data_IF_700927600460
#
_entry.id   IF_700927600460
#
_cell.length_a   1.000
_cell.length_b   1.000
_cell.length_c   1.000
_cell.angle_alpha   90.00
_cell.angle_beta   90.00
_cell.angle_gamma   90.00
#
_symmetry.space_group_name_H-M   'P 1'
#
loop_
_entity.id
_entity.type
_entity.pdbx_description
1 polymer ?
#
# COMPACT_ATOMS: atom_id res chain seq x y z
N UNK A 1 -5.04 2.72 -38.78
CA UNK A 1 -5.52 1.66 -37.88
C UNK A 1 -5.29 1.76 -36.50
N UNK A 2 -4.29 0.90 -36.15
CA UNK A 2 -4.38 0.72 -34.74
C UNK A 2 -3.99 2.36 -33.89
N UNK A 3 -3.26 3.68 -34.50
CA UNK A 3 -3.04 4.39 -34.25
C UNK A 3 -4.58 6.04 -33.90
N UNK A 4 -5.63 5.66 -34.66
CA UNK A 4 -6.39 5.88 -34.87
C UNK A 4 -7.12 5.31 -33.44
N UNK A 5 -7.52 3.99 -33.58
CA UNK A 5 -8.14 3.24 -32.47
C UNK A 5 -6.97 4.11 -30.87
N UNK A 6 -5.72 4.16 -30.89
CA UNK A 6 -5.37 4.69 -29.96
C UNK A 6 -5.62 5.66 -29.49
N UNK A 7 -5.40 6.69 -30.53
CA UNK A 7 -6.06 7.87 -30.26
C UNK A 7 -7.69 8.32 -29.71
N UNK A 8 -8.20 7.13 -30.34
CA UNK A 8 -9.54 6.96 -29.70
C UNK A 8 -10.11 6.72 -28.24
N UNK A 9 -8.81 5.74 -28.26
CA UNK A 9 -9.33 5.66 -26.57
C UNK A 9 -8.73 6.02 -26.11
N UNK A 10 -7.80 6.95 -25.98
CA UNK A 10 -6.97 7.99 -25.59
C UNK A 10 -8.09 9.29 -25.55
N UNK A 11 -8.70 9.44 -26.48
CA UNK A 11 -9.98 10.61 -26.19
C UNK A 11 -11.06 10.22 -25.55
N UNK A 12 -11.28 8.72 -25.02
CA UNK A 12 -12.65 7.98 -24.20
C UNK A 12 -12.12 8.07 -23.03
N UNK A 13 -10.73 7.89 -22.74
CA UNK A 13 -10.17 7.45 -21.26
C UNK A 13 -9.47 8.54 -20.68
N UNK A 14 -9.75 9.65 -21.50
CA UNK A 14 -9.73 10.80 -20.31
C UNK A 14 -11.20 11.39 -19.66
N UNK A 15 -10.85 11.02 -18.55
CA UNK A 15 -11.75 11.28 -17.48
C UNK A 15 -11.73 12.67 -18.08
N UNK A 16 -13.23 12.81 -17.73
CA UNK A 16 -13.89 14.31 -17.36
C UNK A 16 -13.96 14.67 -16.13
N UNK A 17 -13.22 15.76 -16.51
CA UNK A 17 -13.22 16.50 -14.86
C UNK A 17 -14.57 16.94 -14.55
N UNK A 18 -14.79 15.45 -13.21
CA UNK A 18 -16.31 15.60 -12.52
C UNK A 18 -16.62 17.34 -12.53
N UNK A 19 -17.40 18.01 -13.62
CA UNK A 19 -17.78 19.08 -13.20
C UNK A 19 -18.80 19.28 -11.80
N UNK A 20 -18.12 20.20 -11.04
CA UNK A 20 -18.37 20.32 -10.02
C UNK A 20 -20.14 20.43 -10.01
N UNK A 21 -20.93 19.49 -9.29
CA UNK A 21 -22.38 19.62 -9.38
C UNK A 21 -22.90 21.03 -8.81
N UNK A 22 -24.21 21.60 -9.34
CA UNK A 22 -24.63 22.20 -8.56
C UNK A 22 -25.01 22.47 -7.08
N UNK A 23 -25.15 20.99 -6.68
CA UNK A 23 -25.54 20.76 -5.31
C UNK A 23 -23.92 20.65 -4.40
N UNK A 24 -22.73 20.96 -5.16
CA UNK A 24 -21.43 20.80 -4.36
C UNK A 24 -21.11 22.37 -3.90
N UNK A 25 -22.06 23.16 -4.76
CA UNK A 25 -22.09 25.51 -4.70
C UNK A 25 -23.04 25.64 -3.33
N UNK A 26 -24.19 24.10 -3.09
CA UNK A 26 -25.32 24.91 -2.67
C UNK A 26 -24.70 24.88 -0.87
N UNK A 27 -23.73 23.86 -0.60
CA UNK A 27 -23.27 23.29 0.85
C UNK A 27 -21.87 24.05 1.03
N UNK A 28 -21.82 25.64 1.97
CA UNK A 28 -20.42 25.95 2.24
C UNK A 28 -19.44 24.96 2.44
N UNK A 29 -18.86 24.03 1.67
CA UNK A 29 -17.98 23.44 2.53
C UNK A 29 -15.97 24.16 2.02
N UNK A 30 -15.55 24.19 3.06
CA UNK A 30 -14.36 24.89 2.78
C UNK A 30 -13.68 24.33 1.63
N UNK A 31 -13.13 24.89 0.54
CA UNK A 31 -12.90 24.74 -0.54
C UNK A 31 -11.15 23.62 0.11
N UNK A 32 -10.86 23.82 1.33
CA UNK A 32 -9.71 23.18 1.75
C UNK A 32 -9.93 21.71 2.00
N UNK A 33 -10.68 21.80 2.72
CA UNK A 33 -11.45 20.37 3.34
C UNK A 33 -12.02 19.31 1.87
N UNK A 34 -12.64 19.91 0.86
CA UNK A 34 -12.41 19.10 0.09
C UNK A 34 -11.57 18.63 -0.70
N UNK A 35 -10.43 19.84 -0.98
CA UNK A 35 -8.57 19.33 -1.36
C UNK A 35 -8.47 18.06 -0.80
N UNK A 36 -8.64 18.29 1.03
CA UNK A 36 -7.73 16.85 2.02
C UNK A 36 -8.58 15.83 1.72
N UNK A 37 -9.98 15.78 1.44
CA UNK A 37 -10.58 14.78 1.39
C UNK A 37 -10.41 14.24 -0.16
N UNK A 38 -10.65 14.88 -1.17
CA UNK A 38 -10.11 14.22 -2.33
C UNK A 38 -8.40 13.55 -2.46
N UNK A 39 -7.65 14.13 -1.67
CA UNK A 39 -6.48 13.67 -1.29
C UNK A 39 -6.43 12.29 -0.43
N UNK A 40 -7.21 12.40 0.39
CA UNK A 40 -7.56 11.27 1.10
C UNK A 40 -8.11 10.07 0.78
N UNK A 41 -8.87 10.39 -0.49
CA UNK A 41 -9.69 9.60 -0.76
C UNK A 41 -8.32 8.84 -2.51
N UNK A 42 -7.58 9.46 -2.65
CA UNK A 42 -6.86 9.01 -4.06
C UNK A 42 -5.65 8.26 -3.11
N UNK A 43 -5.22 8.55 -1.95
CA UNK A 43 -4.40 7.90 -1.07
C UNK A 43 -5.09 6.58 -0.38
N UNK A 44 -6.55 6.40 -0.19
CA UNK A 44 -6.97 5.44 0.07
C UNK A 44 -7.11 4.14 -1.37
N UNK A 45 -7.16 5.21 -2.30
CA UNK A 45 -6.99 4.23 -3.81
C UNK A 45 -5.72 3.58 -4.03
N UNK A 46 -4.51 4.37 -3.75
CA UNK A 46 -3.27 3.75 -3.96
C UNK A 46 -2.99 2.77 -2.88
N UNK A 47 -3.11 2.87 -1.79
CA UNK A 47 -3.35 1.79 -0.53
C UNK A 47 -3.93 0.43 -0.95
N UNK A 48 -5.01 0.57 -1.60
CA UNK A 48 -5.63 -0.66 -2.00
C UNK A 48 -6.30 -1.91 -0.84
N UNK A 49 -6.60 -1.37 0.31
CA UNK A 49 -7.04 -2.16 1.13
C UNK A 49 -8.01 -3.61 0.64
N UNK A 50 -8.49 -3.35 0.05
CA UNK A 50 -9.59 -4.39 -0.91
C UNK A 50 -8.28 -5.47 -1.07
N UNK A 51 -7.00 -5.38 -1.76
CA UNK A 51 -6.26 -6.39 -1.89
C UNK A 51 -5.65 -6.98 -0.47
N UNK A 52 -5.69 -6.43 0.67
CA UNK A 52 -5.53 -6.60 2.00
C UNK A 52 -6.62 -7.86 2.97
N UNK A 53 -7.62 -7.90 1.97
CA UNK A 53 -8.93 -8.59 2.76
C UNK A 53 -8.26 -10.12 3.18
N UNK A 54 -7.18 -10.68 2.18
CA UNK A 54 -7.05 -12.03 2.41
C UNK A 54 -5.94 -11.95 3.59
N UNK A 55 -5.06 -11.29 3.66
CA UNK A 55 -3.92 -11.33 4.58
C UNK A 55 -4.83 -10.78 6.06
N UNK A 56 -5.06 -10.37 5.54
CA UNK A 56 -6.62 -9.98 6.81
C UNK A 56 -7.15 -11.00 7.24
N UNK A 57 -7.73 -11.32 7.10
CA UNK A 57 -8.53 -12.85 7.28
C UNK A 57 -7.35 -13.62 7.84
N UNK A 58 -6.25 -14.08 6.97
CA UNK A 58 -5.24 -15.05 7.61
C UNK A 58 -4.98 -15.25 8.60
N UNK A 59 -4.08 -13.37 8.77
CA UNK A 59 -3.86 -12.70 10.20
C UNK A 59 -4.84 -13.28 11.31
N UNK A 60 -5.97 -12.76 11.16
CA UNK A 60 -7.42 -12.73 12.01
C UNK A 60 -7.07 -14.33 12.24
N UNK A 61 -7.44 -15.13 11.41
CA UNK A 61 -7.36 -17.21 11.72
C UNK A 61 -6.40 -17.59 12.40
N UNK A 62 -5.29 -17.12 11.96
CA UNK A 62 -4.28 -17.73 12.94
C UNK A 62 -3.81 -16.86 14.35
N UNK A 63 -4.36 -15.79 14.41
CA UNK A 63 -4.30 -14.91 15.86
C UNK A 63 -5.38 -15.92 16.81
N UNK A 64 -6.56 -16.25 16.13
CA UNK A 64 -7.59 -16.90 16.78
C UNK A 64 -7.19 -18.59 16.95
N UNK A 65 -6.73 -19.02 16.24
CA UNK A 65 -6.12 -20.25 16.66
C UNK A 65 -5.30 -20.78 17.96
N UNK A 66 -4.25 -18.93 17.70
CA UNK A 66 -2.97 -19.13 19.10
C UNK A 66 -3.90 -18.79 19.92
N UNK A 67 -4.74 -18.16 20.16
CA UNK A 67 -5.59 -17.68 21.23
C UNK A 67 -6.45 -19.34 22.17
N UNK A 68 -6.75 -19.92 20.60
CA UNK A 68 -7.86 -21.02 20.95
C UNK A 68 -7.08 -22.26 21.83
N UNK A 69 -5.86 -22.29 21.38
CA UNK A 69 -5.13 -23.05 21.95
C UNK A 69 -4.30 -22.72 23.49
N UNK A 70 -4.46 -21.77 23.68
CA UNK A 70 -3.45 -21.17 24.88
C UNK A 70 -4.78 -20.14 25.53
N UNK A 71 -5.65 -20.58 25.90
CA UNK A 71 -6.73 -19.85 26.86
C UNK A 71 -6.26 -18.44 27.75
N UNK A 72 -4.97 -19.13 28.62
CA UNK A 72 -4.42 -18.63 29.54
C UNK A 72 -4.20 -17.36 28.97
N UNK A 73 -3.69 -16.68 27.70
CA UNK A 73 -3.24 -15.76 26.75
C UNK A 73 -4.63 -14.67 26.35
N UNK A 74 -5.27 -14.93 26.83
CA UNK A 74 -6.60 -14.13 26.52
C UNK A 74 -6.68 -12.65 27.35
N UNK A 75 -5.95 -11.64 27.58
CA UNK A 75 -5.57 -10.67 27.94
C UNK A 75 -5.36 -9.42 27.77
N UNK A 76 -6.20 -8.54 27.80
CA UNK A 76 -6.38 -7.35 27.17
C UNK A 76 -4.88 -6.79 27.58
N UNK A 77 -3.89 -7.21 28.35
CA UNK A 77 -2.63 -6.34 27.60
C UNK A 77 -1.77 -6.80 26.80
N UNK A 78 -2.09 -8.43 26.31
CA UNK A 78 -1.42 -8.96 24.91
C UNK A 78 -2.36 -8.33 23.74
N UNK A 79 -3.28 -8.15 23.49
CA UNK A 79 -3.96 -7.24 22.41
C UNK A 79 -3.66 -5.87 22.37
N UNK A 80 -3.73 -5.06 23.64
CA UNK A 80 -2.80 -3.70 23.37
C UNK A 80 -1.53 -3.95 22.79
N UNK A 81 -0.99 -4.96 23.39
CA UNK A 81 0.65 -5.02 22.62
C UNK A 81 0.50 -5.27 21.42
N UNK A 82 -0.06 -6.16 20.83
CA UNK A 82 -0.32 -6.40 19.23
C UNK A 82 -0.76 -5.46 18.51
N UNK A 83 -1.35 -4.11 19.06
CA UNK A 83 -2.13 -3.40 17.71
C UNK A 83 -0.42 -2.81 17.08
N UNK A 84 0.82 -2.35 17.71
CA UNK A 84 1.76 -1.74 17.07
C UNK A 84 2.02 -2.76 15.84
N UNK A 85 2.37 -4.05 15.80
CA UNK A 85 2.21 -5.11 15.11
C UNK A 85 1.39 -5.49 13.52
N UNK A 86 0.42 -4.84 13.93
CA UNK A 86 -1.24 -5.05 13.10
C UNK A 86 -0.77 -3.46 12.29
N UNK A 87 -0.37 -2.75 12.65
CA UNK A 87 0.08 -1.51 12.47
C UNK A 87 0.71 -1.50 11.29
N UNK A 88 2.47 -2.26 11.51
CA UNK A 88 3.61 -2.42 10.76
C UNK A 88 3.17 -3.01 9.50
N UNK A 89 2.20 -4.09 9.79
CA UNK A 89 1.86 -5.05 8.93
C UNK A 89 0.94 -4.24 7.97
N UNK A 90 -0.07 -3.13 8.34
CA UNK A 90 -0.62 -2.40 7.57
C UNK A 90 0.09 -1.51 6.33
N UNK A 91 1.22 -0.84 7.10
CA UNK A 91 2.53 -0.02 6.73
C UNK A 91 3.38 -0.44 5.49
N UNK A 92 3.94 -2.20 5.59
CA UNK A 92 4.28 -2.68 4.61
C UNK A 92 3.89 -3.47 3.65
N UNK A 93 2.26 -3.80 3.81
CA UNK A 93 1.48 -3.79 2.71
C UNK A 93 0.79 -2.28 1.55
N UNK A 94 0.90 -1.41 2.40
CA UNK A 94 0.93 -0.25 1.63
C UNK A 94 2.52 0.17 0.65
N UNK A 95 3.29 -0.18 1.86
CA UNK A 95 4.42 -0.26 0.85
C UNK A 95 5.02 -0.71 -0.25
N UNK A 96 4.47 -2.22 -0.34
CA UNK A 96 4.46 -3.11 -1.45
C UNK A 96 3.68 -2.65 -2.81
N UNK A 97 2.74 -2.38 -2.12
CA UNK A 97 1.59 -1.34 -3.04
C UNK A 97 1.61 -0.42 -3.89
N UNK A 98 2.51 0.09 -3.10
CA UNK A 98 2.93 2.00 -3.39
C UNK A 98 4.05 1.43 -4.50
N UNK A 99 5.01 0.36 -3.92
CA UNK A 99 6.10 0.37 -5.19
C UNK A 99 5.64 -0.28 -6.21
N UNK A 100 4.76 -1.49 -6.34
CA UNK A 100 4.16 -2.51 -7.70
C UNK A 100 3.54 -1.27 -8.68
N UNK A 101 3.00 -0.27 -7.79
CA UNK A 101 2.19 0.86 -8.73
C UNK A 101 3.21 1.79 -9.30
N UNK A 102 4.16 2.40 -8.86
CA UNK A 102 4.98 2.95 -8.87
C UNK A 102 6.11 1.82 -10.05
N UNK A 103 6.73 0.93 -10.12
CA UNK A 103 7.09 0.01 -11.63
C UNK A 103 5.78 -0.20 -12.69
N UNK A 104 4.88 -0.66 -12.01
CA UNK A 104 4.00 -1.14 -13.36
C UNK A 104 3.12 0.06 -13.89
N UNK A 105 3.46 1.24 -14.11
CA UNK A 105 2.88 2.91 -14.05
C UNK A 105 2.54 2.93 -15.60
N UNK A 106 3.45 2.66 -16.18
CA UNK A 106 3.30 1.84 -17.95
C UNK A 106 1.93 1.24 -18.34
N UNK A 107 2.57 -0.36 -17.56
CA UNK A 107 1.22 -1.23 -17.84
C UNK A 107 0.28 -1.03 -17.58
N UNK A 108 -0.17 -0.07 -16.60
CA UNK A 108 -1.53 -0.05 -15.60
C UNK A 108 -1.73 1.17 -16.11
N UNK A 109 -1.09 2.28 -17.02
CA UNK A 109 -1.51 3.22 -18.29
C UNK A 109 -2.58 2.74 -19.25
N UNK A 110 -2.66 1.34 -19.42
CA UNK A 110 -2.88 0.74 -20.51
C UNK A 110 -3.94 -0.31 -19.84
N UNK A 111 -4.05 -1.11 -19.14
CA UNK A 111 -4.39 -2.53 -18.47
C UNK A 111 -5.66 -1.65 -17.04
N UNK A 112 -4.66 -0.91 -16.83
CA UNK A 112 -5.66 -0.08 -15.35
C UNK A 112 -5.74 1.10 -15.05
N UNK A 113 -6.40 2.32 -16.19
CA UNK A 113 -6.17 3.39 -16.31
C UNK A 113 -6.62 4.69 -14.97
N UNK A 114 -7.45 3.95 -14.30
CA UNK A 114 -8.20 4.58 -13.44
C UNK A 114 -7.42 4.31 -12.23
N UNK A 115 -5.94 4.12 -12.17
CA UNK A 115 -5.33 4.34 -10.81
C UNK A 115 -4.75 5.62 -10.53
N UNK A 116 -4.40 5.55 -9.15
CA UNK A 116 -3.81 7.35 -9.31
C UNK A 116 -3.11 7.66 -9.76
N UNK A 117 -1.79 6.80 -9.89
CA UNK A 117 -0.36 7.40 -11.00
C UNK A 117 -0.91 7.40 -12.71
N UNK A 118 -1.08 6.58 -13.01
CA UNK A 118 -2.10 6.44 -14.10
C UNK A 118 -2.77 7.61 -14.69
N UNK A 119 -4.04 7.75 -13.85
CA UNK A 119 -4.81 8.86 -14.14
C UNK A 119 -4.91 10.13 -14.07
N UNK A 120 -3.46 10.04 -13.44
CA UNK A 120 -2.77 11.95 -13.17
C UNK A 120 -3.40 12.27 -11.58
N UNK A 121 -3.76 11.57 -10.94
CA UNK A 121 -4.68 12.01 -9.22
C UNK A 121 -3.20 12.23 -8.85
N UNK A 122 -1.80 11.03 -8.58
CA UNK A 122 -1.39 11.13 -7.88
C UNK A 122 0.69 11.50 -8.80
N UNK A 123 0.83 12.57 -8.40
CA UNK A 123 2.49 12.51 -9.14
C UNK A 123 3.14 11.18 -8.74
N UNK A 124 4.33 10.95 -9.63
CA UNK A 124 4.99 9.90 -9.28
C UNK A 124 5.78 10.18 -8.13
N UNK A 125 6.33 11.35 -8.05
CA UNK A 125 7.13 11.92 -6.46
C UNK A 125 6.17 12.15 -5.20
N UNK A 126 5.15 12.37 -5.54
CA UNK A 126 4.14 11.71 -4.25
C UNK A 126 3.50 10.51 -4.03
N UNK A 127 4.04 9.38 -4.83
CA UNK A 127 3.86 8.12 -4.62
C UNK A 127 5.10 7.67 -4.38
N UNK A 128 6.24 8.03 -4.85
CA UNK A 128 7.76 7.69 -3.63
C UNK A 128 7.80 8.38 -2.51
N UNK A 129 6.99 9.51 -1.89
CA UNK A 129 7.46 9.73 -0.76
C UNK A 129 6.21 9.12 0.00
N UNK A 130 5.11 9.16 -0.35
CA UNK A 130 3.95 7.99 0.63
C UNK A 130 4.05 6.86 0.58
N UNK A 131 4.89 6.18 -0.61
CA UNK A 131 5.77 4.68 -0.44
C UNK A 131 6.86 4.42 0.72
N UNK A 132 7.34 5.91 0.80
CA UNK A 132 8.88 5.52 1.41
C UNK A 132 8.83 5.44 2.99
N UNK A 133 7.72 6.78 3.45
CA UNK A 133 7.59 7.12 4.99
C UNK A 133 7.61 6.46 5.53
N UNK A 134 7.08 4.84 5.46
CA UNK A 134 7.13 3.73 6.36
C UNK A 134 8.37 3.27 6.65
N UNK A 135 9.50 3.42 5.62
CA UNK A 135 10.78 2.61 5.65
C UNK A 135 11.84 3.74 6.42
N UNK A 136 11.23 5.16 6.34
CA UNK A 136 11.68 6.53 7.18
C UNK A 136 11.67 6.26 8.53
N UNK A 137 10.68 5.81 9.11
CA UNK A 137 10.41 5.45 10.33
C UNK A 137 10.78 4.56 11.20
N UNK A 138 11.63 3.26 10.08
CA UNK A 138 12.61 2.85 10.68
C UNK A 138 14.22 3.10 11.12
N UNK A 139 14.73 4.13 10.02
CA UNK A 139 15.95 4.53 10.02
C UNK A 139 15.47 5.62 11.04
N UNK A 140 14.77 6.11 11.41
CA UNK A 140 14.04 7.31 12.73
C UNK A 140 14.39 6.53 14.31
N UNK A 141 13.65 5.32 14.14
CA UNK A 141 13.96 4.42 15.05
C UNK A 141 15.06 4.12 15.55
N UNK A 142 16.00 3.47 14.49
CA UNK A 142 17.56 3.42 14.57
C UNK A 142 18.37 4.45 15.19
N UNK A 143 18.25 5.27 14.34
CA UNK A 143 18.92 6.32 14.92
C UNK A 143 18.33 7.46 16.37
N UNK A 144 17.30 7.18 16.22
CA UNK A 144 16.98 7.26 17.61
C UNK A 144 17.58 6.37 19.35
N UNK A 145 17.52 5.15 18.88
CA UNK A 145 17.93 4.22 19.99
C UNK A 145 19.36 4.60 19.69
N UNK A 146 20.17 4.66 18.35
CA UNK A 146 21.65 4.68 18.43
C UNK A 146 21.96 6.23 19.15
N UNK A 147 21.47 7.42 19.06
CA UNK A 147 21.75 8.65 19.61
C UNK A 147 21.15 8.43 21.52
N UNK A 148 20.60 7.83 21.85
CA UNK A 148 20.18 6.97 23.00
C UNK A 148 21.15 6.27 23.99
N UNK A 149 22.11 5.71 23.13
CA UNK A 149 23.17 4.68 23.76
C UNK A 149 22.59 3.27 23.52
N UNK A 150 21.36 3.12 23.21
CA UNK A 150 20.53 2.04 23.49
C UNK A 150 21.29 0.78 22.74
N UNK A 151 21.37 -0.64 23.14
CA UNK A 151 21.72 -1.62 22.47
C UNK A 151 20.61 -1.78 21.53
N UNK A 152 20.64 -2.11 19.96
CA UNK A 152 19.79 -2.56 19.42
C UNK A 152 19.78 -4.45 19.46
N UNK A 153 18.50 -4.56 19.64
CA UNK A 153 18.69 -5.98 19.75
C UNK A 153 17.30 -6.48 19.33
N UNK A 154 17.55 -7.15 18.31
CA UNK A 154 16.44 -8.05 17.62
C UNK A 154 16.27 -9.52 18.48
N UNK A 155 14.90 -9.61 19.15
CA UNK A 155 13.90 -10.71 19.80
C UNK A 155 14.28 -12.12 18.11
N UNK A 156 14.66 -12.87 19.18
CA UNK A 156 15.09 -14.58 17.84
C UNK A 156 13.65 -14.56 17.08
N UNK A 157 12.38 -14.07 17.60
CA UNK A 157 10.87 -14.22 17.23
C UNK A 157 11.13 -13.43 15.67
N UNK A 158 11.47 -11.68 16.00
CA UNK A 158 11.59 -11.33 15.12
C UNK A 158 12.73 -11.25 14.17
N UNK A 159 13.32 -11.85 14.37
CA UNK A 159 14.15 -12.18 13.57
C UNK A 159 14.06 -13.45 12.19
N UNK A 160 13.15 -13.99 13.01
CA UNK A 160 12.68 -15.14 12.56
C UNK A 160 11.87 -14.24 11.57
N UNK A 161 10.85 -14.23 11.44
CA UNK A 161 9.73 -13.05 10.92
C UNK A 161 10.25 -12.73 9.51
N UNK A 162 11.52 -11.62 10.42
CA UNK A 162 11.87 -10.85 8.42
C UNK A 162 12.80 -11.74 7.99
N UNK A 163 13.42 -12.75 8.67
CA UNK A 163 14.23 -13.59 7.40
C UNK A 163 13.50 -14.26 6.70
N UNK A 164 12.38 -15.20 7.07
CA UNK A 164 11.28 -15.60 6.34
C UNK A 164 10.54 -14.65 5.02
N UNK A 165 10.32 -13.35 6.07
CA UNK A 165 9.42 -12.66 5.18
C UNK A 165 10.35 -11.90 3.42
N UNK A 166 11.88 -11.60 4.24
CA UNK A 166 12.75 -11.19 3.33
C UNK A 166 13.19 -12.06 2.14
N UNK A 167 12.95 -13.53 2.49
CA UNK A 167 13.27 -15.05 1.43
C UNK A 167 11.97 -15.08 0.83
N UNK A 168 10.63 -14.83 1.55
CA UNK A 168 9.33 -15.25 0.72
C UNK A 168 9.34 -14.15 -0.44
N UNK A 169 9.40 -12.84 -0.12
CA UNK A 169 9.41 -11.55 -1.06
C UNK A 169 10.13 -11.48 -1.89
N UNK A 170 11.80 -12.14 -1.99
CA UNK A 170 12.25 -12.12 -3.09
C UNK A 170 11.68 -13.51 -3.97
N UNK A 171 11.61 -14.93 -3.13
CA UNK A 171 10.80 -15.57 -4.51
C UNK A 171 9.75 -15.08 -5.07
N UNK A 172 8.84 -14.43 -4.61
CA UNK A 172 8.01 -13.81 -5.44
C UNK A 172 7.91 -12.85 -6.48
N UNK A 173 9.00 -11.92 -6.01
CA UNK A 173 9.35 -11.09 -6.78
C UNK A 173 10.20 -12.03 -8.11
N UNK A 174 10.73 -12.65 -7.77
CA UNK A 174 11.35 -13.56 -8.62
C UNK A 174 10.16 -14.18 -9.74
N UNK A 175 9.75 -14.76 -9.00
CA UNK A 175 8.38 -15.42 -9.80
C UNK A 175 7.79 -14.98 -10.55
N UNK A 176 7.31 -13.72 -10.01
CA UNK A 176 6.77 -12.58 -10.73
C UNK A 176 7.31 -12.18 -12.06
N UNK A 177 8.29 -11.42 -12.04
CA UNK A 177 9.13 -10.97 -13.08
C UNK A 177 9.56 -11.80 -14.00
N UNK A 178 9.57 -13.25 -13.26
CA UNK A 178 9.66 -14.74 -14.87
C UNK A 178 8.52 -15.07 -15.70
N UNK A 179 7.20 -14.66 -15.05
CA UNK A 179 6.01 -14.75 -15.39
C UNK A 179 5.10 -13.53 -16.41
N UNK A 180 5.75 -12.45 -16.04
CA UNK A 180 6.10 -10.86 -16.56
C UNK A 180 6.61 -11.12 -18.02
N UNK A 181 8.11 -11.58 -18.17
CA UNK A 181 8.60 -11.84 -19.06
C UNK A 181 8.06 -12.81 -20.32
N UNK A 182 7.40 -14.04 -19.64
CA UNK A 182 6.73 -14.79 -20.51
C UNK A 182 5.78 -14.24 -20.68
N UNK A 183 4.59 -13.50 -20.39
CA UNK A 183 3.39 -12.60 -20.97
C UNK A 183 3.87 -11.61 -22.12
N UNK A 184 4.99 -10.97 -21.89
CA UNK A 184 5.39 -9.88 -23.09
C UNK A 184 6.19 -10.56 -24.38
N UNK A 185 6.51 -11.61 -24.57
CA UNK A 185 6.89 -12.72 -25.62
C UNK A 185 6.34 -13.45 -26.32
N UNK A 186 4.34 -13.09 -25.71
CA UNK A 186 3.64 -13.30 -26.84
C UNK A 186 2.52 -12.36 -27.54
#
# INVERSE_FOLDING_TARGET
MFRQQLDEYANRALWRPRQASASDEAFGFNPIITDVAHFGSTCYKFVRPYAMKQAVISTLCLFARVLVENPQLFKWSVLFKAFPGVLAIIVAHAYFNGINQIYDVDIDRMNKPYLPIPAGELSLKQAWMLTSGGLHNVGVLYSTIASLGLQFSWSPPITFIVAFAILFFVVISISKDLTDVEGDLK
#
